data_IF_243960469793
#
_entry.id   IF_243960469793
#
_cell.length_a   1.000
_cell.length_b   1.000
_cell.length_c   1.000
_cell.angle_alpha   90.00
_cell.angle_beta   90.00
_cell.angle_gamma   90.00
#
_symmetry.space_group_name_H-M   'P 1'
#
loop_
_entity.id
_entity.type
_entity.pdbx_description
1 polymer ?
#
# COMPACT_ATOMS: atom_id res chain seq x y z
N UNK A 1 37.19 13.44 23.13
CA UNK A 1 36.46 12.59 22.61
C UNK A 1 35.77 13.34 21.61
N UNK A 2 35.37 13.04 20.26
CA UNK A 2 35.42 13.67 19.08
C UNK A 2 33.42 13.80 18.62
N UNK A 3 33.68 14.97 18.57
CA UNK A 3 31.52 14.85 17.85
C UNK A 3 31.48 14.69 16.69
N UNK A 4 30.72 13.87 16.48
CA UNK A 4 30.15 14.08 14.95
C UNK A 4 28.55 13.54 14.90
N UNK A 5 28.53 15.09 13.91
CA UNK A 5 26.52 15.19 13.70
C UNK A 5 26.74 14.13 12.33
N UNK A 6 26.01 13.46 12.53
CA UNK A 6 25.20 13.09 11.20
C UNK A 6 24.05 13.79 10.83
N UNK A 7 23.79 14.23 9.50
CA UNK A 7 22.83 14.90 8.82
C UNK A 7 22.24 13.36 7.72
N UNK A 8 21.44 13.11 8.18
CA UNK A 8 20.38 11.50 7.27
C UNK A 8 19.56 12.71 6.45
N UNK A 9 19.78 12.27 4.74
CA UNK A 9 19.01 13.01 4.02
C UNK A 9 19.12 11.59 3.10
N UNK A 10 17.62 10.97 2.84
CA UNK A 10 17.13 9.86 2.04
C UNK A 10 17.99 9.53 0.67
N UNK A 11 18.86 10.21 0.44
CA UNK A 11 20.07 10.31 -0.99
C UNK A 11 21.15 10.84 -1.01
N UNK A 12 21.51 11.25 0.56
CA UNK A 12 23.05 11.18 0.79
C UNK A 12 23.01 11.24 2.39
N UNK A 13 24.21 10.40 2.47
CA UNK A 13 24.55 10.48 3.92
C UNK A 13 26.06 11.54 4.28
N UNK A 14 25.55 12.26 5.13
CA UNK A 14 26.61 13.08 5.63
C UNK A 14 27.14 12.86 6.41
N UNK A 15 28.43 13.05 6.93
CA UNK A 15 28.52 12.88 8.41
C UNK A 15 29.80 14.35 8.27
N UNK A 16 29.45 15.44 9.66
CA UNK A 16 30.41 16.25 9.92
C UNK A 16 30.46 15.89 11.00
N UNK A 17 32.17 16.19 10.82
CA UNK A 17 33.77 15.79 12.23
C UNK A 17 34.08 17.21 12.95
N UNK A 18 33.82 17.01 13.99
CA UNK A 18 34.83 18.11 14.42
C UNK A 18 35.64 17.60 15.90
N UNK A 19 36.92 18.23 15.40
CA UNK A 19 38.24 17.77 15.94
C UNK A 19 38.17 18.73 17.28
N UNK A 20 38.03 17.62 18.59
CA UNK A 20 37.92 18.31 19.62
C UNK A 20 39.53 18.56 20.21
N UNK A 21 40.13 19.51 20.21
CA UNK A 21 41.22 19.96 21.08
C UNK A 21 41.06 20.24 21.52
N UNK A 22 41.18 19.95 22.93
CA UNK A 22 41.30 20.82 24.44
C UNK A 22 42.43 21.80 24.71
N UNK A 23 42.72 22.31 24.39
CA UNK A 23 44.09 23.76 23.68
C UNK A 23 44.13 24.29 22.90
N UNK A 24 42.68 24.51 22.12
CA UNK A 24 43.10 25.37 20.71
C UNK A 24 42.20 26.41 20.60
N UNK A 25 42.58 27.86 20.61
CA UNK A 25 40.85 28.83 19.89
C UNK A 25 40.25 28.14 19.05
N UNK A 26 38.82 28.55 18.73
CA UNK A 26 37.73 28.52 18.35
C UNK A 26 38.08 28.62 16.56
N UNK A 27 39.07 27.38 16.07
CA UNK A 27 38.60 27.14 14.64
C UNK A 27 37.74 26.38 14.77
N UNK A 28 36.42 26.90 13.76
CA UNK A 28 35.21 25.87 13.46
C UNK A 28 35.53 25.57 11.71
N UNK A 29 36.61 24.04 11.97
CA UNK A 29 36.89 23.29 11.30
C UNK A 29 35.94 22.36 11.42
N UNK A 30 35.13 21.89 9.91
CA UNK A 30 33.88 20.88 10.01
C UNK A 30 34.47 20.21 8.97
N UNK A 31 34.95 19.24 9.06
CA UNK A 31 35.38 17.90 8.19
C UNK A 31 33.98 17.61 7.67
N UNK A 32 33.61 17.66 5.93
CA UNK A 32 32.73 16.76 5.69
C UNK A 32 32.91 15.29 5.07
N UNK A 33 32.17 14.04 5.85
CA UNK A 33 32.87 12.91 5.48
C UNK A 33 31.50 12.15 4.73
N UNK A 34 31.89 11.81 3.64
CA UNK A 34 30.67 10.89 2.84
C UNK A 34 31.27 9.76 2.28
N UNK A 35 29.91 8.76 2.32
CA UNK A 35 30.14 7.45 1.80
C UNK A 35 29.40 7.24 0.98
N UNK A 36 30.01 5.98 0.10
CA UNK A 36 29.29 5.52 -0.92
C UNK A 36 27.52 5.19 -0.82
N UNK A 37 26.73 5.61 -1.89
CA UNK A 37 25.43 5.61 -1.86
C UNK A 37 25.03 4.24 -1.34
N UNK A 38 23.96 4.12 -0.56
CA UNK A 38 23.44 2.65 -0.31
C UNK A 38 23.50 2.15 -1.76
N UNK A 39 23.35 0.51 -1.64
CA UNK A 39 23.36 0.19 -2.17
C UNK A 39 21.49 0.20 -3.10
N UNK A 40 21.21 -0.07 -4.07
CA UNK A 40 19.65 -0.42 -4.46
C UNK A 40 18.78 -1.60 -3.86
N UNK A 41 17.53 -1.21 -3.31
CA UNK A 41 17.11 -2.43 -3.50
C UNK A 41 17.20 -3.31 -4.39
N UNK A 42 16.90 -4.76 -3.66
CA UNK A 42 17.11 -5.99 -4.57
C UNK A 42 15.26 -5.55 -5.63
N UNK A 43 15.22 -5.80 -6.67
CA UNK A 43 13.84 -5.10 -7.13
C UNK A 43 13.46 -6.42 -7.77
N UNK A 44 13.79 -7.86 -7.30
CA UNK A 44 12.97 -8.78 -7.91
C UNK A 44 13.07 -9.90 -6.97
N UNK A 45 12.28 -10.54 -6.62
CA UNK A 45 12.44 -12.12 -6.28
C UNK A 45 12.67 -13.16 -7.24
N UNK A 46 13.18 -14.39 -7.76
CA UNK A 46 12.33 -15.24 -8.36
C UNK A 46 11.89 -16.26 -7.92
N UNK A 47 12.00 -16.14 -6.63
CA UNK A 47 10.69 -17.76 -5.75
C UNK A 47 10.62 -17.17 -4.26
N UNK A 48 9.07 -17.11 -4.29
CA UNK A 48 8.64 -17.08 -2.72
C UNK A 48 7.91 -18.32 -2.87
N UNK A 49 7.42 -18.63 -1.40
CA UNK A 49 6.49 -19.39 -1.09
C UNK A 49 5.75 -19.55 -0.19
N UNK A 50 4.37 -19.73 -0.15
CA UNK A 50 2.79 -19.84 0.14
C UNK A 50 2.52 -21.17 0.62
N UNK A 51 2.32 -21.03 2.12
CA UNK A 51 1.68 -21.97 2.79
C UNK A 51 0.05 -21.85 2.83
N UNK A 52 -0.38 -23.04 1.88
CA UNK A 52 -1.76 -23.07 2.33
C UNK A 52 -2.30 -24.47 2.99
N UNK A 53 -2.93 -23.63 4.02
CA UNK A 53 -3.93 -25.18 4.76
C UNK A 53 -5.65 -24.87 5.09
N UNK A 54 -5.80 -26.02 4.60
CA UNK A 54 -7.35 -25.97 4.94
C UNK A 54 -7.85 -25.63 6.23
N UNK A 55 -7.13 -25.73 7.24
CA UNK A 55 -7.62 -25.14 8.27
C UNK A 55 -7.65 -23.52 8.91
N UNK A 56 -6.98 -22.91 7.76
CA UNK A 56 -7.16 -21.56 7.40
C UNK A 56 -7.81 -21.19 6.67
N UNK A 57 -8.80 -21.60 6.19
CA UNK A 57 -9.83 -21.06 5.20
C UNK A 57 -10.66 -20.20 6.10
N UNK A 58 -10.32 -18.53 5.19
CA UNK A 58 -11.43 -17.44 5.82
C UNK A 58 -12.73 -17.80 5.58
N UNK A 59 -12.89 -18.10 4.01
CA UNK A 59 -14.49 -18.37 3.74
C UNK A 59 -14.62 -18.84 2.35
N UNK A 60 -15.85 -19.05 1.48
CA UNK A 60 -15.70 -19.29 0.38
C UNK A 60 -16.86 -19.40 -0.29
N UNK A 61 -16.85 -18.49 -1.27
CA UNK A 61 -17.61 -17.46 -2.21
C UNK A 61 -18.30 -18.18 -3.50
N UNK A 62 -18.93 -17.99 -4.30
CA UNK A 62 -19.64 -18.74 -5.56
C UNK A 62 -18.61 -19.01 -6.51
N UNK A 63 -17.31 -17.75 -6.47
CA UNK A 63 -16.35 -17.95 -7.35
C UNK A 63 -15.12 -18.34 -6.91
N UNK A 64 -14.93 -18.66 -5.82
CA UNK A 64 -13.36 -18.16 -5.08
C UNK A 64 -13.67 -18.78 -3.84
N UNK A 65 -12.01 -19.62 -3.39
CA UNK A 65 -12.26 -19.90 -2.04
C UNK A 65 -10.94 -19.46 -1.48
N UNK A 66 -11.28 -18.82 -0.17
CA UNK A 66 -10.23 -17.46 0.14
C UNK A 66 -9.34 -18.53 1.66
N UNK A 67 -8.38 -18.00 1.86
CA UNK A 67 -6.96 -18.78 3.16
C UNK A 67 -6.82 -17.44 3.18
N UNK A 68 -6.24 -17.78 4.81
CA UNK A 68 -5.40 -16.65 5.80
C UNK A 68 -4.06 -17.67 4.71
N UNK A 69 -2.69 -17.08 4.43
CA UNK A 69 -2.03 -18.16 3.97
C UNK A 69 -0.22 -16.81 4.92
N UNK A 70 0.74 -18.01 5.23
CA UNK A 70 1.76 -17.25 5.26
C UNK A 70 2.57 -17.09 4.16
N UNK A 71 3.19 -15.95 3.94
CA UNK A 71 3.90 -15.86 2.76
C UNK A 71 5.55 -15.58 2.79
N UNK A 72 6.21 -16.37 2.43
CA UNK A 72 7.41 -16.87 2.71
C UNK A 72 8.44 -15.59 1.62
N UNK A 73 8.99 -14.81 2.74
CA UNK A 73 9.47 -13.77 1.36
C UNK A 73 11.14 -13.32 2.40
N UNK A 74 12.48 -13.71 1.34
CA UNK A 74 13.16 -12.54 1.70
C UNK A 74 13.61 -11.90 2.44
N UNK A 75 14.07 -11.71 4.00
CA UNK A 75 13.80 -10.74 4.45
C UNK A 75 14.70 -9.31 4.33
N UNK A 76 15.54 -9.29 3.32
CA UNK A 76 16.18 -8.28 2.54
C UNK A 76 15.39 -6.88 2.03
N UNK A 77 14.04 -7.45 1.67
CA UNK A 77 12.98 -6.49 1.53
C UNK A 77 12.45 -5.77 2.30
N UNK A 78 12.99 -5.94 3.58
CA UNK A 78 11.87 -5.57 4.84
C UNK A 78 13.10 -4.42 5.63
N UNK A 79 14.01 -5.14 5.02
CA UNK A 79 15.15 -3.94 6.15
C UNK A 79 16.46 -3.50 4.99
N UNK A 80 15.97 -2.15 5.59
CA UNK A 80 16.60 -1.08 4.49
C UNK A 80 18.44 -1.31 5.15
N UNK A 81 19.17 -0.95 4.07
CA UNK A 81 21.25 -0.98 4.17
C UNK A 81 20.79 0.07 4.83
N UNK A 82 21.97 -0.22 6.21
CA UNK A 82 22.73 0.37 7.02
C UNK A 82 24.25 0.24 7.21
N UNK A 83 24.81 1.79 7.40
CA UNK A 83 25.94 1.74 7.71
C UNK A 83 26.99 2.28 9.02
N UNK A 84 27.36 1.12 9.53
CA UNK A 84 27.65 1.37 10.91
C UNK A 84 28.79 3.11 11.47
N UNK A 85 27.70 4.09 11.88
CA UNK A 85 28.64 5.19 12.57
C UNK A 85 30.06 4.69 12.50
N UNK A 86 29.64 4.37 13.31
CA UNK A 86 31.30 4.40 13.98
C UNK A 86 32.72 3.47 13.34
N UNK A 87 32.02 2.57 12.27
CA UNK A 87 32.75 2.35 11.19
C UNK A 87 33.23 3.48 10.11
N UNK A 88 32.41 3.99 9.95
CA UNK A 88 32.53 5.56 9.04
C UNK A 88 33.48 6.79 10.05
N UNK A 89 33.39 6.65 11.18
CA UNK A 89 33.96 7.71 11.96
C UNK A 89 35.83 7.14 11.79
N UNK A 90 35.92 5.79 12.28
CA UNK A 90 37.27 5.82 12.53
C UNK A 90 38.08 5.70 11.19
N UNK A 91 37.27 5.24 10.17
CA UNK A 91 38.26 5.53 8.78
C UNK A 91 37.96 6.88 8.10
N UNK A 92 36.75 7.99 8.49
CA UNK A 92 37.39 9.37 8.60
C UNK A 92 38.29 9.88 9.33
N UNK A 93 38.69 9.62 10.53
CA UNK A 93 39.26 9.80 11.04
C UNK A 93 40.92 9.14 10.45
N UNK A 94 41.01 7.82 10.24
CA UNK A 94 42.39 7.59 9.27
C UNK A 94 42.76 8.40 8.27
N UNK A 95 42.01 8.31 7.20
CA UNK A 95 42.16 9.41 6.07
C UNK A 95 42.25 10.55 6.50
N UNK A 96 41.76 11.54 7.45
CA UNK A 96 41.63 12.49 8.30
C UNK A 96 43.71 12.78 8.50
N UNK A 97 43.77 11.42 8.88
CA UNK A 97 45.60 11.87 9.49
C UNK A 97 46.56 11.54 8.63
N UNK A 98 45.90 10.76 7.75
CA UNK A 98 47.22 10.33 6.77
C UNK A 98 47.40 11.40 5.90
N UNK A 99 45.88 12.46 5.39
CA UNK A 99 46.48 13.36 4.52
C UNK A 99 47.12 14.11 5.24
N UNK A 100 46.89 14.57 6.42
CA UNK A 100 47.68 15.48 7.41
C UNK A 100 49.29 15.42 7.41
N UNK A 101 49.36 14.43 7.55
CA UNK A 101 51.16 13.67 7.94
C UNK A 101 51.75 13.82 6.12
N UNK A 102 50.47 13.68 4.84
CA UNK A 102 51.15 13.80 3.43
C UNK A 102 51.76 15.67 3.31
N UNK A 103 51.11 16.39 3.82
CA UNK A 103 51.37 17.73 3.35
C UNK A 103 52.68 18.23 4.20
N UNK A 104 53.96 18.96 3.39
CA UNK A 104 54.38 19.52 4.07
C UNK A 104 54.16 20.70 4.36
N UNK A 105 54.57 21.78 5.74
CA UNK A 105 53.54 22.67 6.48
C UNK A 105 53.71 24.21 6.04
N UNK A 106 53.52 24.16 4.55
CA UNK A 106 53.40 25.41 3.35
C UNK A 106 52.18 25.60 3.40
N UNK A 107 51.31 25.36 3.23
CA UNK A 107 49.71 25.59 3.05
C UNK A 107 48.50 25.91 3.97
N UNK A 108 48.27 26.70 4.58
CA UNK A 108 47.62 26.79 5.83
C UNK A 108 46.54 27.27 5.28
N UNK A 109 46.32 27.60 4.19
CA UNK A 109 44.66 28.35 3.67
C UNK A 109 43.86 27.38 2.58
N UNK A 110 44.25 25.49 2.65
CA UNK A 110 43.80 24.92 1.93
C UNK A 110 41.97 24.96 2.47
N UNK A 111 40.98 24.92 0.89
CA UNK A 111 39.83 25.02 2.04
C UNK A 111 39.42 23.49 2.02
N UNK A 112 38.59 23.77 3.11
CA UNK A 112 37.87 22.14 3.43
C UNK A 112 37.75 21.08 2.18
N UNK A 113 38.38 20.26 2.14
CA UNK A 113 38.39 18.97 1.60
C UNK A 113 37.42 17.82 1.84
N UNK A 114 36.07 17.00 1.21
CA UNK A 114 35.88 16.50 1.87
C UNK A 114 36.62 15.06 1.50
N UNK A 115 36.07 14.51 2.56
CA UNK A 115 36.76 12.96 3.13
C UNK A 115 35.69 12.15 2.48
N UNK A 116 36.35 11.28 1.20
CA UNK A 116 35.39 9.85 1.21
C UNK A 116 35.90 9.01 1.05
N UNK A 117 35.18 8.02 2.37
CA UNK A 117 35.39 6.78 2.81
C UNK A 117 34.88 5.57 2.16
N UNK A 118 35.73 5.04 1.18
CA UNK A 118 34.69 3.27 0.64
C UNK A 118 34.92 2.66 1.22
N UNK A 119 35.93 2.29 2.46
CA UNK A 119 35.83 1.04 2.87
C UNK A 119 34.91 0.94 4.36
N UNK A 120 34.15 1.45 4.21
CA UNK A 120 32.60 1.14 4.89
C UNK A 120 31.81 0.41 4.56
N UNK A 121 31.29 -1.03 4.64
CA UNK A 121 30.51 -1.87 3.77
C UNK A 121 29.40 -1.73 4.08
N UNK A 122 28.16 -1.14 3.18
CA UNK A 122 27.15 -1.47 3.61
C UNK A 122 26.66 -2.48 3.73
N UNK A 123 25.27 -2.52 5.26
CA UNK A 123 25.18 -4.45 5.38
C UNK A 123 23.79 -4.25 5.50
N UNK A 124 23.07 -5.18 5.72
CA UNK A 124 21.42 -5.14 6.71
C UNK A 124 21.79 -5.83 7.40
N UNK A 125 20.83 -5.04 8.89
CA UNK A 125 21.00 -6.22 10.08
C UNK A 125 19.77 -7.08 10.08
N UNK A 126 20.64 -8.63 10.39
CA UNK A 126 20.05 -9.11 10.40
C UNK A 126 20.07 -10.47 9.19
N UNK A 127 20.19 -10.03 7.88
CA UNK A 127 20.71 -10.38 6.80
C UNK A 127 22.21 -11.06 6.17
N UNK A 128 22.34 -9.81 6.61
CA UNK A 128 24.41 -10.23 6.40
C UNK A 128 24.93 -10.50 8.25
N UNK A 129 25.99 -12.02 7.12
CA UNK A 129 26.45 -13.04 8.35
C UNK A 129 26.96 -12.24 9.55
N UNK A 130 28.10 -11.00 9.07
CA UNK A 130 28.57 -10.58 9.88
C UNK A 130 28.64 -9.31 10.08
N UNK A 131 28.02 -8.44 11.04
CA UNK A 131 27.89 -7.15 11.41
C UNK A 131 29.63 -6.48 11.61
N UNK A 132 29.92 -5.61 11.83
CA UNK A 132 31.23 -5.02 12.19
C UNK A 132 31.09 -5.41 13.92
N UNK A 133 32.48 -5.16 14.55
CA UNK A 133 32.37 -5.29 15.85
C UNK A 133 31.62 -4.36 16.39
N UNK A 134 32.02 -2.91 16.45
CA UNK A 134 30.70 -1.86 16.76
C UNK A 134 29.10 -1.94 16.80
N UNK A 135 29.21 -2.88 16.07
CA UNK A 135 27.30 -2.99 16.47
C UNK A 135 27.07 -4.27 16.88
N UNK A 136 27.59 -5.41 17.14
CA UNK A 136 28.25 -6.25 18.15
C UNK A 136 28.08 -5.62 19.85
N UNK A 137 28.34 -4.74 19.94
CA UNK A 137 28.16 -3.94 21.44
C UNK A 137 29.65 -5.32 22.35
N UNK A 138 29.56 -4.23 23.19
CA UNK A 138 30.18 -5.12 24.21
C UNK A 138 29.37 -5.95 24.91
N UNK A 139 28.56 -5.80 24.66
CA UNK A 139 27.00 -6.96 25.86
C UNK A 139 26.90 -8.24 25.12
N UNK A 140 27.92 -9.13 24.59
CA UNK A 140 27.54 -10.29 23.64
C UNK A 140 27.89 -11.35 24.97
N UNK A 141 27.05 -11.64 25.80
CA UNK A 141 26.87 -12.54 26.32
C UNK A 141 25.28 -13.23 26.31
N UNK A 142 24.59 -12.85 25.72
CA UNK A 142 23.02 -13.26 25.22
C UNK A 142 22.84 -12.86 23.60
N UNK A 143 23.69 -12.75 22.38
CA UNK A 143 23.12 -12.92 21.02
C UNK A 143 21.54 -13.54 21.25
N UNK A 144 20.71 -13.00 20.93
CA UNK A 144 19.69 -13.26 20.07
C UNK A 144 20.17 -14.29 18.85
N UNK A 145 19.17 -15.54 19.02
CA UNK A 145 19.43 -16.43 17.48
C UNK A 145 19.27 -15.29 16.22
N UNK A 146 20.22 -15.86 15.52
CA UNK A 146 20.39 -15.48 14.50
C UNK A 146 18.73 -15.31 13.56
N UNK A 147 18.62 -14.34 12.95
CA UNK A 147 17.69 -13.95 12.12
C UNK A 147 17.16 -14.95 11.20
N UNK A 148 16.00 -15.60 10.90
CA UNK A 148 15.90 -16.50 9.34
C UNK A 148 16.40 -15.51 8.19
N UNK A 149 17.02 -16.21 7.59
CA UNK A 149 17.19 -15.14 5.84
C UNK A 149 15.64 -15.05 5.23
N UNK A 150 14.74 -15.45 5.59
CA UNK A 150 13.79 -15.49 5.57
C UNK A 150 12.62 -14.79 6.06
N UNK A 151 11.06 -13.70 6.14
CA UNK A 151 10.42 -13.26 6.96
C UNK A 151 9.22 -13.92 6.01
N UNK A 152 8.18 -14.05 7.19
CA UNK A 152 6.67 -15.18 7.12
C UNK A 152 6.08 -13.31 7.22
N UNK A 153 5.16 -12.84 5.95
CA UNK A 153 3.97 -12.13 6.18
C UNK A 153 2.70 -13.13 5.75
N UNK A 154 1.87 -12.46 6.95
CA UNK A 154 0.12 -12.69 6.58
C UNK A 154 -0.29 -12.31 5.39
N UNK A 155 -1.20 -12.98 4.28
CA UNK A 155 -1.51 -12.44 3.56
C UNK A 155 -2.66 -13.15 3.32
N UNK A 156 -3.98 -12.68 2.39
CA UNK A 156 -4.99 -13.35 2.12
C UNK A 156 -4.84 -13.33 0.51
N UNK A 157 -5.56 -14.89 0.16
CA UNK A 157 -5.00 -15.90 -1.02
C UNK A 157 -6.30 -16.55 -1.42
N UNK A 158 -6.48 -15.71 -2.25
CA UNK A 158 -7.85 -16.15 -3.00
C UNK A 158 -7.38 -17.03 -4.11
N UNK A 159 -8.11 -17.92 -4.26
CA UNK A 159 -8.33 -19.39 -5.82
C UNK A 159 -9.28 -19.22 -5.77
N UNK A 160 -9.63 -19.40 -7.33
CA UNK A 160 -10.90 -19.68 -8.12
C UNK A 160 -11.26 -21.19 -8.43
N UNK A 161 -12.48 -21.01 -8.74
CA UNK A 161 -13.33 -22.43 -8.93
C UNK A 161 -13.27 -22.82 -10.44
N UNK A 162 -12.79 -23.83 -10.90
CA UNK A 162 -13.07 -24.39 -12.30
C UNK A 162 -13.82 -23.71 -12.74
N UNK A 163 -13.46 -22.83 -14.10
CA UNK A 163 -14.16 -22.50 -15.10
C UNK A 163 -14.71 -21.15 -14.92
N UNK A 164 -14.32 -20.75 -13.57
CA UNK A 164 -14.64 -19.11 -13.32
C UNK A 164 -13.88 -18.23 -13.79
N UNK A 165 -13.91 -16.75 -14.27
CA UNK A 165 -13.46 -15.88 -14.76
C UNK A 165 -13.35 -14.87 -14.13
N UNK A 166 -14.05 -14.76 -12.44
CA UNK A 166 -14.36 -13.71 -11.82
C UNK A 166 -12.71 -13.30 -10.92
N UNK A 167 -12.30 -14.24 -10.62
CA UNK A 167 -10.53 -14.07 -9.81
C UNK A 167 -10.23 -13.30 -10.71
N UNK A 168 -10.00 -14.09 -12.36
CA UNK A 168 -9.30 -12.91 -13.42
C UNK A 168 -9.74 -11.52 -13.20
N UNK A 169 -10.95 -11.57 -13.63
CA UNK A 169 -11.18 -10.08 -13.64
C UNK A 169 -10.92 -9.65 -12.44
N UNK A 170 -11.41 -9.92 -11.28
CA UNK A 170 -10.46 -9.11 -10.29
C UNK A 170 -9.48 -8.61 -10.29
N UNK A 171 -8.69 -9.73 -10.56
CA UNK A 171 -7.13 -9.42 -10.27
C UNK A 171 -6.52 -7.88 -11.70
N UNK A 172 -7.21 -7.77 -12.63
CA UNK A 172 -7.26 -7.29 -13.99
C UNK A 172 -8.05 -5.60 -13.51
N UNK A 173 -9.10 -5.73 -12.29
CA UNK A 173 -9.14 -4.38 -11.85
C UNK A 173 -8.31 -3.90 -10.68
N UNK A 174 -7.93 -4.54 -9.99
CA UNK A 174 -6.85 -4.63 -9.31
C UNK A 174 -5.30 -3.84 -9.69
N UNK A 175 -4.93 -4.29 -10.98
CA UNK A 175 -3.85 -3.47 -11.91
C UNK A 175 -4.24 -2.03 -12.26
N UNK A 176 -5.62 -2.14 -12.45
CA UNK A 176 -5.87 -1.15 -12.77
C UNK A 176 -6.49 0.03 -11.81
N UNK A 177 -6.10 -0.08 -11.11
CA UNK A 177 -6.57 1.34 -9.58
C UNK A 177 -5.75 1.72 -9.37
N UNK A 178 -5.73 3.04 -9.27
CA UNK A 178 -4.41 3.96 -8.80
C UNK A 178 -3.90 3.53 -7.82
N UNK A 179 -2.38 3.34 -7.38
CA UNK A 179 -1.76 2.85 -6.23
C UNK A 179 -1.98 3.65 -4.75
N UNK A 180 -2.63 4.63 -5.05
CA UNK A 180 -3.26 5.34 -4.09
C UNK A 180 -4.54 5.29 -3.08
N UNK A 181 -5.41 4.09 -4.15
CA UNK A 181 -6.59 3.64 -3.49
C UNK A 181 -6.02 2.35 -2.44
N UNK A 182 -4.77 2.08 -2.52
CA UNK A 182 -4.29 1.20 -1.93
C UNK A 182 -3.28 1.54 -0.38
N UNK A 183 -2.74 2.69 -0.59
CA UNK A 183 -2.10 3.49 0.27
C UNK A 183 -2.87 3.61 1.74
N UNK A 184 -1.82 3.58 2.60
CA UNK A 184 -2.50 3.92 3.55
C UNK A 184 -2.40 5.31 4.16
N UNK A 185 -3.43 6.32 3.89
CA UNK A 185 -3.65 7.36 4.01
C UNK A 185 -3.63 8.03 5.74
N UNK A 186 -3.60 8.76 6.23
CA UNK A 186 -3.52 9.28 7.62
C UNK A 186 -4.50 10.49 7.85
N UNK A 187 -5.42 10.85 8.75
CA UNK A 187 -6.42 11.98 8.36
C UNK A 187 -7.77 11.64 8.41
N UNK A 188 -8.58 13.23 8.06
CA UNK A 188 -9.87 13.46 8.05
C UNK A 188 -9.76 13.24 6.38
N UNK A 189 -11.19 12.66 5.60
CA UNK A 189 -11.82 13.04 4.89
C UNK A 189 -13.11 13.30 4.26
N UNK A 190 -13.63 14.39 3.38
CA UNK A 190 -15.00 14.52 3.65
C UNK A 190 -15.62 14.31 2.08
N UNK A 191 -16.55 13.35 1.80
CA UNK A 191 -16.90 12.62 0.80
C UNK A 191 -18.32 12.95 0.78
N UNK A 192 -18.71 14.18 -0.24
CA UNK A 192 -19.96 14.56 -0.75
C UNK A 192 -20.73 13.27 -1.45
N UNK A 193 -22.15 13.33 -1.21
CA UNK A 193 -22.76 13.57 -0.89
C UNK A 193 -22.98 12.90 1.08
N UNK A 194 -21.83 12.80 1.68
CA UNK A 194 -21.16 12.27 2.97
C UNK A 194 -21.31 13.19 3.78
N UNK A 195 -21.71 13.85 4.42
CA UNK A 195 -21.29 15.51 5.04
C UNK A 195 -20.51 15.33 6.46
N UNK A 196 -20.46 13.96 6.72
CA UNK A 196 -19.45 13.63 8.08
C UNK A 196 -17.51 13.30 7.61
N UNK A 197 -16.74 13.81 8.82
CA UNK A 197 -15.58 13.74 8.07
C UNK A 197 -15.90 12.23 8.58
N UNK A 198 -14.97 11.49 7.98
CA UNK A 198 -14.98 10.30 8.14
C UNK A 198 -13.04 9.87 7.75
N UNK A 199 -12.73 9.06 8.06
CA UNK A 199 -11.13 8.60 7.93
C UNK A 199 -10.78 8.61 6.55
N UNK A 200 -9.63 9.15 6.06
CA UNK A 200 -9.01 8.82 4.70
C UNK A 200 -8.11 7.71 4.97
N UNK A 201 -8.72 6.68 4.81
CA UNK A 201 -7.47 5.46 4.88
C UNK A 201 -8.08 4.37 3.16
N UNK A 202 -7.43 3.88 3.09
CA UNK A 202 -7.27 3.04 1.62
C UNK A 202 -8.87 2.87 1.34
N UNK A 203 -8.87 2.38 0.36
CA UNK A 203 -10.42 2.27 -0.56
C UNK A 203 -10.54 0.92 -0.51
N UNK A 204 -9.16 0.22 -0.94
CA UNK A 204 -9.24 -1.33 -1.55
C UNK A 204 -8.07 -1.78 -0.75
N UNK A 205 -7.73 -3.44 -1.05
CA UNK A 205 -6.27 -4.07 0.17
C UNK A 205 -5.39 -3.75 -1.16
N UNK A 206 -4.02 -3.92 -0.93
CA UNK A 206 -2.96 -4.01 -1.21
C UNK A 206 -2.96 -5.24 -2.21
N UNK A 207 -2.35 -5.29 -3.50
CA UNK A 207 -2.48 -6.55 -4.22
C UNK A 207 -0.97 -6.99 -4.80
N UNK A 208 -0.77 -8.28 -4.41
CA UNK A 208 0.50 -8.21 -4.08
C UNK A 208 0.89 -9.37 -5.78
N UNK A 209 -0.27 -9.84 -6.80
CA UNK A 209 -0.38 -10.15 -7.67
C UNK A 209 -1.21 -11.19 -8.09
N UNK A 210 -1.39 -11.46 -9.21
CA UNK A 210 -1.98 -12.86 -10.01
C UNK A 210 -1.33 -13.75 -10.23
N UNK A 211 -1.12 -14.85 -9.67
CA UNK A 211 -0.26 -16.29 -10.10
C UNK A 211 -1.21 -17.50 -10.64
N UNK A 212 -0.61 -17.95 -12.14
CA UNK A 212 -1.27 -18.84 -12.86
C UNK A 212 -0.23 -19.72 -12.98
N UNK A 213 -0.79 -21.09 -12.36
CA UNK A 213 -0.08 -22.40 -12.76
C UNK A 213 0.81 -22.43 -13.90
N UNK A 214 1.91 -23.03 -13.82
CA UNK A 214 2.76 -23.37 -15.16
C UNK A 214 1.71 -24.32 -16.17
N UNK A 215 2.06 -24.46 -17.08
CA UNK A 215 1.40 -25.48 -17.69
C UNK A 215 2.10 -26.54 -18.33
N UNK A 216 3.44 -26.13 -18.25
CA UNK A 216 4.63 -27.21 -18.39
C UNK A 216 4.21 -28.42 -16.70
N UNK A 217 3.99 -27.65 -16.01
CA UNK A 217 3.95 -28.60 -14.62
C UNK A 217 2.94 -29.42 -14.25
N UNK A 218 1.58 -29.38 -15.16
CA UNK A 218 0.51 -29.89 -14.97
C UNK A 218 0.16 -31.39 -15.34
N UNK A 219 0.42 -32.37 -14.23
CA UNK A 219 0.52 -33.86 -14.47
C UNK A 219 -0.62 -34.22 -15.02
N UNK A 220 -1.09 -35.05 -16.02
CA UNK A 220 -2.14 -35.79 -16.02
C UNK A 220 -2.53 -36.83 -15.45
N UNK A 221 -3.42 -37.59 -14.55
CA UNK A 221 -4.19 -38.62 -14.17
C UNK A 221 -3.94 -39.95 -15.10
N UNK A 222 -4.21 -40.70 -14.37
CA UNK A 222 -3.71 -42.20 -15.13
C UNK A 222 -5.11 -42.38 -16.53
N UNK A 223 -5.73 -41.39 -16.49
CA UNK A 223 -6.71 -41.56 -17.21
C UNK A 223 -6.71 -40.53 -18.51
N UNK A 224 -5.37 -39.75 -18.04
CA UNK A 224 -5.22 -38.86 -18.99
C UNK A 224 -5.87 -37.06 -19.21
N UNK A 225 -6.72 -37.16 -17.81
CA UNK A 225 -7.44 -36.02 -17.66
C UNK A 225 -6.01 -34.91 -16.48
N UNK A 226 -6.85 -33.80 -16.92
CA UNK A 226 -5.93 -32.82 -16.36
C UNK A 226 -5.84 -32.45 -15.10
N UNK A 227 -5.37 -32.40 -13.87
CA UNK A 227 -5.92 -32.13 -12.97
C UNK A 227 -5.97 -30.57 -12.32
N UNK A 228 -7.01 -29.93 -12.20
CA UNK A 228 -7.70 -29.09 -12.07
C UNK A 228 -6.17 -28.08 -10.92
N UNK A 229 -5.95 -27.38 -11.32
CA UNK A 229 -4.85 -26.04 -10.83
C UNK A 229 -5.32 -24.47 -10.84
N UNK A 230 -5.66 -24.48 -9.52
CA UNK A 230 -6.33 -22.67 -9.50
C UNK A 230 -5.27 -21.86 -9.36
N UNK A 231 -5.64 -20.49 -10.46
CA UNK A 231 -5.11 -19.31 -10.31
C UNK A 231 -4.73 -18.91 -8.80
N UNK A 232 -4.20 -18.39 -8.27
CA UNK A 232 -4.02 -17.69 -7.06
C UNK A 232 -3.75 -16.32 -7.33
N UNK A 233 -4.47 -15.28 -6.61
CA UNK A 233 -4.36 -14.02 -6.39
C UNK A 233 -3.82 -13.97 -4.59
N UNK A 234 -3.15 -12.83 -4.85
CA UNK A 234 -2.19 -12.25 -2.97
C UNK A 234 -2.88 -11.11 -2.56
N UNK A 235 -3.57 -10.63 -1.69
CA UNK A 235 -3.93 -9.49 -1.43
C UNK A 235 -3.68 -9.26 0.07
N UNK A 236 -3.65 -8.13 0.46
CA UNK A 236 -3.14 -7.62 2.10
C UNK A 236 -4.61 -8.19 2.64
N UNK A 237 -4.34 -8.72 3.96
CA UNK A 237 -5.19 -9.18 4.93
C UNK A 237 -5.91 -7.94 5.98
N UNK A 238 -6.86 -7.46 5.78
CA UNK A 238 -7.80 -7.13 5.84
C UNK A 238 -9.08 -6.87 6.32
N UNK A 239 -8.84 -8.08 7.56
CA UNK A 239 -9.57 -8.17 8.70
C UNK A 239 -11.17 -9.09 8.04
N UNK A 240 -12.20 -8.75 8.73
CA UNK A 240 -13.27 -9.17 8.41
C UNK A 240 -14.78 -8.72 7.86
N UNK A 241 -15.29 -9.81 6.88
CA UNK A 241 -16.46 -8.97 6.32
C UNK A 241 -17.26 -7.97 7.64
N UNK A 242 -17.87 -6.56 7.45
CA UNK A 242 -18.58 -6.39 8.48
C UNK A 242 -20.33 -6.66 8.44
N UNK A 243 -20.64 -6.97 9.86
CA UNK A 243 -21.79 -7.32 10.43
C UNK A 243 -22.54 -6.17 10.21
N UNK A 244 -23.55 -5.36 9.72
CA UNK A 244 -24.32 -4.41 9.57
C UNK A 244 -24.41 -4.25 11.17
N UNK A 245 -25.51 -4.77 11.41
CA UNK A 245 -25.83 -4.72 12.75
C UNK A 245 -25.12 -4.37 14.00
N UNK A 246 -24.08 -4.66 14.16
CA UNK A 246 -22.90 -4.23 15.13
C UNK A 246 -21.88 -2.90 14.60
N UNK A 247 -22.44 -2.33 13.60
CA UNK A 247 -21.89 -0.89 13.11
C UNK A 247 -22.27 0.02 14.04
N UNK A 248 -21.67 0.87 14.28
CA UNK A 248 -21.90 2.27 15.09
C UNK A 248 -22.10 3.12 13.77
N UNK A 249 -23.10 4.36 13.81
CA UNK A 249 -23.68 5.37 13.50
C UNK A 249 -22.08 5.73 12.31
N UNK A 250 -21.09 6.17 13.01
CA UNK A 250 -19.69 6.74 12.44
C UNK A 250 -19.29 4.96 11.80
N UNK A 251 -18.89 4.46 12.09
CA UNK A 251 -18.59 3.51 10.74
C UNK A 251 -19.71 3.19 9.55
N UNK A 252 -20.88 3.50 9.97
CA UNK A 252 -21.59 3.13 8.45
C UNK A 252 -21.34 4.43 8.08
N UNK A 253 -21.44 5.85 8.28
CA UNK A 253 -20.21 6.47 7.32
C UNK A 253 -19.16 6.61 6.79
N UNK A 254 -18.38 6.08 7.77
CA UNK A 254 -17.21 5.50 7.31
C UNK A 254 -17.43 4.84 5.93
N UNK A 255 -17.67 3.74 5.83
CA UNK A 255 -18.45 2.54 5.24
C UNK A 255 -19.34 3.47 3.84
N UNK A 256 -19.72 4.21 3.85
CA UNK A 256 -20.70 5.43 3.29
C UNK A 256 -19.82 6.24 1.90
N UNK A 257 -18.74 7.02 2.90
CA UNK A 257 -17.55 8.09 2.46
C UNK A 257 -16.83 6.68 1.66
N UNK A 258 -16.41 5.98 2.39
CA UNK A 258 -15.20 4.53 1.60
C UNK A 258 -16.32 4.35 -0.24
N UNK A 259 -17.16 4.05 -0.19
CA UNK A 259 -18.38 3.73 -1.43
C UNK A 259 -17.94 4.92 -2.23
N UNK A 260 -18.18 5.92 -1.43
CA UNK A 260 -18.30 7.49 -2.22
C UNK A 260 -16.87 7.69 -3.02
N UNK A 261 -16.37 7.70 -2.22
CA UNK A 261 -14.77 7.66 -2.50
C UNK A 261 -13.94 6.85 -3.89
N UNK A 262 -14.44 5.46 -3.89
CA UNK A 262 -14.80 4.66 -5.05
C UNK A 262 -14.92 5.16 -6.34
N UNK A 263 -15.74 5.36 -6.36
CA UNK A 263 -17.24 6.51 -7.39
C UNK A 263 -16.47 7.52 -7.79
N UNK A 264 -15.83 8.36 -6.87
CA UNK A 264 -15.32 9.55 -7.14
C UNK A 264 -13.63 9.11 -8.00
N UNK A 265 -13.01 8.08 -8.04
CA UNK A 265 -12.55 7.54 -8.87
C UNK A 265 -12.78 7.02 -9.97
N UNK A 266 -14.04 6.77 -10.46
CA UNK A 266 -14.79 6.93 -11.84
C UNK A 266 -15.11 5.33 -11.88
N UNK A 267 -15.18 4.59 -10.42
CA UNK A 267 -15.33 2.96 -10.46
C UNK A 267 -16.68 2.34 -9.92
N UNK A 268 -17.09 1.68 -10.10
CA UNK A 268 -18.48 1.20 -9.96
C UNK A 268 -18.09 -0.55 -9.05
N UNK A 269 -19.03 -0.87 -8.26
CA UNK A 269 -18.89 -1.87 -7.16
C UNK A 269 -19.26 -3.41 -8.27
N UNK A 270 -20.51 -2.85 -8.73
CA UNK A 270 -21.82 -3.62 -8.93
C UNK A 270 -22.15 -4.87 -8.54
N UNK A 271 -21.57 -4.92 -7.27
CA UNK A 271 -21.70 -6.38 -5.85
C UNK A 271 -21.62 -5.57 -4.58
N UNK A 272 -22.03 -4.55 -4.73
CA UNK A 272 -21.74 -4.17 -3.27
C UNK A 272 -22.58 -4.67 -2.34
N UNK A 273 -22.37 -5.26 -0.92
CA UNK A 273 -23.43 -5.93 -0.38
C UNK A 273 -22.12 -6.17 1.26
N UNK A 274 -22.77 -5.90 2.33
CA UNK A 274 -22.00 -6.32 3.29
C UNK A 274 -20.78 -6.87 3.51
N UNK A 275 -20.77 -8.28 3.34
CA UNK A 275 -19.79 -9.04 3.54
C UNK A 275 -18.51 -8.65 2.36
N UNK A 276 -18.73 -7.78 1.43
CA UNK A 276 -17.72 -7.08 0.19
C UNK A 276 -17.13 -6.12 0.89
N UNK A 277 -17.09 -5.31 2.17
CA UNK A 277 -17.08 -4.65 2.82
C UNK A 277 -16.21 -4.82 4.21
N UNK A 278 -14.77 -5.24 3.71
CA UNK A 278 -13.90 -5.49 5.35
C UNK A 278 -14.08 -4.32 6.33
N UNK A 279 -13.68 -4.94 7.92
CA UNK A 279 -12.87 -4.52 8.73
C UNK A 279 -11.76 -5.14 9.62
N UNK A 280 -10.71 -4.06 9.26
CA UNK A 280 -9.86 -4.61 9.99
C UNK A 280 -9.08 -3.30 11.28
N UNK A 281 -9.31 -4.28 12.29
CA UNK A 281 -8.81 -3.35 13.61
C UNK A 281 -7.32 -3.23 14.12
N UNK A 282 -6.62 -2.77 14.95
CA UNK A 282 -5.27 -2.41 15.61
C UNK A 282 -4.70 -1.41 14.99
N UNK A 283 -3.61 -0.46 15.43
CA UNK A 283 -3.20 0.70 14.71
C UNK A 283 -1.94 -0.07 13.60
N UNK A 284 -2.30 0.83 12.06
CA UNK A 284 -1.09 0.57 11.38
C UNK A 284 0.50 0.64 11.51
N UNK A 285 0.43 1.96 12.34
CA UNK A 285 2.17 1.88 12.96
C UNK A 285 2.89 0.78 13.37
N UNK A 286 1.77 0.23 14.37
CA UNK A 286 2.03 -1.14 14.88
C UNK A 286 3.01 -2.00 13.81
N UNK A 287 4.08 -3.03 14.09
CA UNK A 287 4.33 -4.04 13.00
C UNK A 287 3.11 -5.41 13.05
N UNK A 288 2.71 -5.97 11.96
CA UNK A 288 1.48 -6.93 11.66
C UNK A 288 1.70 -7.66 12.92
N UNK A 289 2.75 -8.58 13.82
CA UNK A 289 2.79 -9.07 14.60
C UNK A 289 2.61 -8.34 16.30
N UNK A 290 2.28 -7.52 16.07
CA UNK A 290 1.56 -6.45 17.20
C UNK A 290 0.50 -6.28 16.86
N UNK A 291 -0.10 -6.04 15.95
CA UNK A 291 -1.43 -6.07 15.48
C UNK A 291 -1.95 -7.22 15.85
N UNK A 292 -2.04 -8.47 15.75
CA UNK A 292 -2.61 -9.65 15.69
C UNK A 292 -3.56 -9.65 17.79
N UNK A 293 -2.47 -9.30 18.32
CA UNK A 293 -2.80 -9.01 19.91
C UNK A 293 -3.87 -8.31 20.30
N UNK A 294 -3.68 -7.44 20.13
CA UNK A 294 -4.79 -6.01 19.19
C UNK A 294 -5.96 -6.60 19.19
N UNK A 295 -6.22 -7.24 17.42
CA UNK A 295 -7.28 -7.90 16.94
C UNK A 295 -7.95 -8.54 17.38
N UNK A 296 -7.08 -9.75 18.53
CA UNK A 296 -7.48 -10.77 19.20
C UNK A 296 -8.48 -9.92 20.48
N UNK A 297 -7.77 -9.23 21.38
CA UNK A 297 -8.48 -8.29 22.18
C UNK A 297 -10.00 -7.69 21.81
N UNK A 298 -9.47 -6.59 20.79
CA UNK A 298 -10.39 -6.33 20.27
C UNK A 298 -11.98 -7.41 19.94
N UNK A 299 -11.36 -8.32 19.50
CA UNK A 299 -12.35 -9.26 19.03
C UNK A 299 -13.01 -10.17 20.25
N UNK A 300 -12.28 -10.38 21.53
CA UNK A 300 -12.72 -10.71 22.71
C UNK A 300 -13.72 -9.69 23.28
N UNK A 301 -13.37 -8.21 23.52
CA UNK A 301 -13.91 -7.58 24.34
C UNK A 301 -15.39 -7.28 23.11
N UNK A 302 -15.47 -7.26 22.12
CA UNK A 302 -16.97 -6.87 20.99
C UNK A 302 -17.72 -8.46 21.40
N UNK A 303 -17.27 -9.75 21.98
CA UNK A 303 -17.53 -10.93 22.35
C UNK A 303 -18.07 -11.20 23.61
N UNK A 304 -17.83 -10.37 24.72
CA UNK A 304 -17.90 -10.36 26.20
C UNK A 304 -19.19 -9.24 25.88
N UNK A 305 -18.74 -8.35 25.21
CA UNK A 305 -20.15 -7.09 25.00
C UNK A 305 -21.77 -7.65 24.87
N UNK A 306 -21.08 -8.28 23.67
CA UNK A 306 -22.29 -9.02 22.93
C UNK A 306 -22.70 -9.89 23.73
N UNK A 307 -22.24 -10.95 24.65
CA UNK A 307 -23.08 -11.87 25.26
C UNK A 307 -23.67 -11.07 26.77
N UNK A 308 -23.06 -9.90 27.08
CA UNK A 308 -23.57 -9.21 28.58
C UNK A 308 -24.60 -7.84 28.53
N UNK A 309 -24.70 -7.83 26.27
CA UNK A 309 -25.71 -6.72 25.88
C UNK A 309 -25.75 -5.67 26.59
N UNK A 310 -24.22 -5.74 26.79
CA UNK A 310 -23.36 -4.14 26.55
C UNK A 310 -23.39 -3.23 25.40
N UNK A 311 -23.42 -2.02 24.95
CA UNK A 311 -22.97 -1.43 23.82
C UNK A 311 -21.37 -2.00 24.06
N UNK A 312 -21.10 -2.06 23.58
CA UNK A 312 -19.10 -2.17 23.16
C UNK A 312 -18.62 -0.54 23.26
N UNK A 313 -17.60 -1.13 23.62
CA UNK A 313 -16.95 0.62 24.68
C UNK A 313 -16.40 1.12 23.35
N UNK A 314 -16.09 0.40 22.27
CA UNK A 314 -16.12 1.15 21.07
C UNK A 314 -17.35 1.61 19.98
N UNK A 315 -18.46 1.33 21.04
CA UNK A 315 -19.79 1.93 20.09
C UNK A 315 -20.11 3.16 20.95
N UNK A 316 -19.54 3.50 22.05
CA UNK A 316 -19.87 4.68 22.67
C UNK A 316 -19.78 5.86 22.33
N UNK A 317 -20.93 6.60 21.35
CA UNK A 317 -20.52 7.93 20.81
C UNK A 317 -19.86 9.12 22.02
N UNK A 318 -19.50 8.69 22.48
CA UNK A 318 -18.58 9.68 23.67
C UNK A 318 -18.05 10.58 22.84
N UNK A 319 -18.58 11.75 23.03
CA UNK A 319 -17.69 13.33 22.90
C UNK A 319 -16.49 13.23 22.87
N UNK A 320 -15.97 12.11 24.01
CA UNK A 320 -14.64 12.56 24.52
C UNK A 320 -13.32 12.43 23.28
N UNK A 321 -12.68 13.27 23.49
CA UNK A 321 -11.36 13.47 22.76
C UNK A 321 -10.52 12.11 23.03
N UNK A 322 -10.59 11.62 24.04
CA UNK A 322 -10.02 10.75 24.34
C UNK A 322 -10.09 9.08 23.60
N UNK A 323 -11.66 9.11 23.32
CA UNK A 323 -12.40 8.16 22.38
C UNK A 323 -11.63 8.68 20.85
N UNK A 324 -11.77 9.33 20.49
CA UNK A 324 -11.52 9.95 18.93
C UNK A 324 -9.91 8.68 18.89
N UNK A 325 -9.03 8.59 19.44
CA UNK A 325 -7.73 8.15 19.73
C UNK A 325 -7.77 6.62 19.20
N UNK A 326 -8.89 6.10 19.86
CA UNK A 326 -9.38 4.53 20.14
C UNK A 326 -9.88 4.33 18.87
N UNK A 327 -10.52 5.09 18.13
CA UNK A 327 -11.26 4.59 16.91
C UNK A 327 -10.32 5.19 16.00
N UNK A 328 -9.18 5.30 16.04
CA UNK A 328 -8.08 5.19 15.16
C UNK A 328 -7.82 3.65 14.89
N UNK A 329 -8.13 2.65 15.77
CA UNK A 329 -8.14 1.30 15.00
C UNK A 329 -8.75 0.59 14.32
N UNK A 330 -10.29 1.24 13.39
CA UNK A 330 -11.54 0.57 12.98
C UNK A 330 -10.83 0.72 11.46
N UNK A 331 -10.57 0.17 10.17
CA UNK A 331 -9.95 0.42 8.82
C UNK A 331 -11.22 -0.58 7.93
N UNK A 332 -11.67 0.50 6.92
CA UNK A 332 -12.74 -0.52 5.99
C UNK A 332 -11.63 -0.83 4.93
N UNK A 333 -12.18 -1.38 3.86
CA UNK A 333 -11.90 -1.50 2.87
C UNK A 333 -12.97 -2.59 2.11
N UNK A 334 -12.95 -2.16 0.68
CA UNK A 334 -13.90 -2.62 -0.25
C UNK A 334 -13.38 -3.66 -1.03
N UNK A 335 -13.84 -5.07 -1.06
CA UNK A 335 -13.08 -6.30 -1.97
C UNK A 335 -14.29 -6.77 -2.83
N UNK A 336 -13.87 -7.95 -2.88
CA UNK A 336 -14.51 -8.80 -4.73
C UNK A 336 -15.11 -7.16 -5.90
N UNK A 337 -13.88 -7.32 -6.58
CA UNK A 337 -13.85 -6.66 -7.74
C UNK A 337 -14.02 -7.25 -8.65
N UNK A 338 -14.50 -8.67 -9.13
CA UNK A 338 -14.64 -9.32 -10.06
C UNK A 338 -15.57 -8.73 -11.23
N UNK A 339 -16.85 -7.85 -10.88
CA UNK A 339 -17.61 -7.22 -11.39
C UNK A 339 -17.78 -5.88 -11.39
N UNK A 340 -16.58 -5.26 -10.79
CA UNK A 340 -16.66 -3.84 -11.16
C UNK A 340 -16.20 -3.48 -12.22
N UNK A 341 -16.75 -2.21 -12.68
CA UNK A 341 -16.57 -1.05 -13.86
C UNK A 341 -16.20 0.10 -13.77
N UNK A 342 -14.76 0.19 -14.81
CA UNK A 342 -14.61 1.75 -14.64
C UNK A 342 -15.22 2.45 -16.02
N UNK A 343 -15.64 3.47 -15.02
CA UNK A 343 -15.95 4.48 -16.84
C UNK A 343 -15.45 5.03 -17.50
N UNK A 344 -14.25 5.07 -17.79
CA UNK A 344 -13.46 5.34 -18.82
C UNK A 344 -13.15 3.83 -19.58
N UNK A 345 -13.99 2.95 -19.24
CA UNK A 345 -13.95 1.70 -20.28
C UNK A 345 -14.93 1.70 -21.35
N UNK A 346 -15.97 2.14 -20.56
CA UNK A 346 -17.48 2.79 -21.61
C UNK A 346 -16.91 4.34 -22.74
N UNK A 347 -16.06 4.76 -22.50
CA UNK A 347 -15.86 5.79 -22.75
C UNK A 347 -15.42 5.45 -24.02
N UNK A 348 -13.76 4.67 -23.66
CA UNK A 348 -13.26 4.08 -24.94
C UNK A 348 -14.05 3.23 -25.66
N UNK A 349 -15.04 2.36 -25.31
CA UNK A 349 -15.85 1.04 -26.28
C UNK A 349 -16.58 2.45 -27.14
N UNK A 350 -17.16 3.59 -26.84
CA UNK A 350 -18.14 4.64 -27.57
C UNK A 350 -17.18 5.07 -28.87
N UNK A 351 -15.86 5.51 -28.18
CA UNK A 351 -14.76 6.30 -28.80
C UNK A 351 -14.49 4.83 -29.95
N UNK A 352 -14.16 3.89 -29.61
CA UNK A 352 -14.20 2.87 -30.60
C UNK A 352 -14.97 2.53 -31.37
N UNK A 353 -16.59 2.99 -31.31
CA UNK A 353 -17.74 2.85 -31.64
C UNK A 353 -17.95 3.94 -32.71
N UNK A 354 -17.51 5.33 -32.36
CA UNK A 354 -17.57 6.79 -33.11
C UNK A 354 -16.76 6.28 -34.42
N UNK A 355 -15.36 6.09 -34.30
CA UNK A 355 -14.08 5.70 -34.80
C UNK A 355 -14.45 4.61 -35.80
N UNK A 356 -15.08 3.48 -35.57
CA UNK A 356 -15.73 2.49 -36.64
C UNK A 356 -16.76 3.06 -37.30
N UNK A 357 -17.30 3.91 -36.67
CA UNK A 357 -18.46 4.73 -37.58
C UNK A 357 -18.13 5.40 -38.16
N UNK A 358 -17.30 6.59 -37.75
CA UNK A 358 -16.13 7.43 -38.98
C UNK A 358 -15.11 6.69 -40.22
N UNK A 359 -14.94 5.64 -39.52
CA UNK A 359 -14.26 4.75 -41.13
C UNK A 359 -15.29 4.29 -41.99
N UNK A 360 -16.14 4.05 -41.26
CA UNK A 360 -17.06 3.26 -42.66
C UNK A 360 -18.31 4.27 -43.28
N UNK A 361 -17.99 5.38 -43.02
CA UNK A 361 -18.51 6.85 -43.41
C UNK A 361 -17.30 7.38 -44.01
N UNK A 362 -15.99 7.50 -43.57
CA UNK A 362 -14.47 7.85 -44.32
C UNK A 362 -14.74 6.79 -45.84
N UNK A 363 -14.47 5.65 -45.51
CA UNK A 363 -14.65 4.68 -46.55
C UNK A 363 -15.63 4.92 -47.65
N UNK A 364 -16.81 5.21 -47.21
CA UNK A 364 -17.87 5.60 -48.49
C UNK A 364 -17.45 7.37 -49.14
N UNK A 365 -16.81 6.64 -50.50
CA UNK A 365 -16.16 7.81 -51.07
C UNK A 365 -17.34 9.17 -51.84
N UNK A 366 -17.21 10.36 -50.92
CA UNK A 366 -18.05 11.15 -51.72
C UNK A 366 -18.31 12.55 -50.85
N UNK A 367 -17.37 13.35 -51.22
CA UNK A 367 -17.61 14.94 -51.36
C UNK A 367 -16.72 14.91 -49.75
N UNK A 368 -15.31 15.29 -50.14
CA UNK A 368 -14.64 15.85 -49.03
C UNK A 368 -14.87 17.64 -49.36
N UNK A 369 -15.41 18.39 -48.37
CA UNK A 369 -15.31 19.84 -48.93
C UNK A 369 -15.96 20.26 -47.59
N UNK A 370 -15.13 21.23 -46.39
CA UNK A 370 -15.78 22.25 -45.39
C UNK A 370 -15.38 21.71 -44.28
N UNK A 371 -14.44 21.58 -43.31
CA UNK A 371 -14.71 22.02 -42.39
C UNK A 371 -13.23 21.85 -41.25
N UNK A 372 -12.92 23.71 -41.98
CA UNK A 372 -12.23 24.12 -41.33
C UNK A 372 -12.10 25.17 -40.18
N UNK A 373 -12.80 24.86 -39.12
CA UNK A 373 -12.87 26.28 -38.03
C UNK A 373 -13.80 26.16 -36.53
N UNK A 374 -13.06 25.29 -35.98
CA UNK A 374 -13.10 25.56 -34.20
C UNK A 374 -12.34 26.34 -33.48
N UNK A 375 -12.09 26.94 -32.86
CA UNK A 375 -10.83 27.87 -31.98
C UNK A 375 -10.67 26.95 -30.85
N UNK A 376 -9.83 26.94 -30.06
CA UNK A 376 -9.37 26.10 -28.96
C UNK A 376 -9.91 27.27 -27.57
N UNK A 377 -10.26 26.50 -26.89
CA UNK A 377 -10.81 26.26 -25.54
C UNK A 377 -10.02 26.58 -24.65
N UNK A 378 -9.63 27.98 -24.12
CA UNK A 378 -9.06 27.85 -22.92
C UNK A 378 -9.45 26.66 -21.32
N UNK A 379 -8.85 25.79 -21.17
CA UNK A 379 -9.21 25.25 -20.25
C UNK A 379 -9.48 25.92 -18.63
N UNK A 380 -10.46 25.84 -18.26
CA UNK A 380 -10.79 26.16 -16.84
C UNK A 380 -10.21 25.23 -15.85
N UNK A 381 -9.21 26.00 -14.55
CA UNK A 381 -9.06 25.22 -13.93
C UNK A 381 -10.30 25.36 -12.71
N UNK A 382 -10.48 24.47 -12.17
CA UNK A 382 -11.47 23.70 -11.13
C UNK A 382 -12.32 23.05 -11.49
N UNK A 383 -12.57 21.95 -12.43
CA UNK A 383 -13.54 21.35 -12.75
C UNK A 383 -13.00 19.44 -11.73
N UNK A 384 -14.28 18.75 -11.72
CA UNK A 384 -13.91 17.43 -10.90
C UNK A 384 -13.52 16.64 -12.02
N UNK A 385 -12.62 15.52 -11.19
CA UNK A 385 -12.00 14.68 -12.41
C UNK A 385 -12.82 14.13 -13.01
N UNK A 386 -14.39 13.94 -12.15
CA UNK A 386 -15.50 13.24 -13.16
C UNK A 386 -16.01 13.95 -14.22
N UNK A 387 -16.43 15.72 -13.83
CA UNK A 387 -16.74 16.21 -14.93
C UNK A 387 -15.41 16.57 -16.19
N UNK A 388 -14.49 15.58 -15.54
CA UNK A 388 -13.56 16.12 -16.89
C UNK A 388 -13.44 14.97 -17.76
N UNK A 389 -14.15 13.97 -17.37
CA UNK A 389 -14.05 12.63 -17.81
C UNK A 389 -15.39 12.25 -18.41
N UNK A 390 -16.73 12.87 -18.04
CA UNK A 390 -18.12 13.00 -18.15
C UNK A 390 -18.10 13.85 -19.58
N UNK A 391 -17.27 14.96 -19.75
CA UNK A 391 -17.11 16.01 -20.03
C UNK A 391 -18.01 15.68 -21.49
N UNK A 392 -17.23 14.46 -22.14
CA UNK A 392 -17.19 14.49 -23.68
C UNK A 392 -18.20 13.07 -24.13
N UNK A 393 -18.94 12.69 -23.15
CA UNK A 393 -19.47 11.46 -23.53
C UNK A 393 -21.22 11.96 -23.29
N UNK A 394 -21.91 10.92 -24.01
CA UNK A 394 -23.42 11.37 -24.53
C UNK A 394 -24.12 11.27 -23.44
N UNK A 395 -25.36 11.85 -23.31
CA UNK A 395 -26.07 11.78 -22.27
C UNK A 395 -26.99 10.43 -22.17
N UNK A 396 -27.35 9.57 -22.99
CA UNK A 396 -27.45 8.43 -22.55
C UNK A 396 -26.79 7.31 -21.55
N UNK A 397 -25.14 8.08 -21.55
CA UNK A 397 -24.12 7.03 -20.78
C UNK A 397 -24.06 7.76 -19.63
N UNK A 398 -24.31 9.19 -19.04
CA UNK A 398 -24.68 9.76 -18.04
C UNK A 398 -25.41 9.44 -17.19
N UNK A 399 -26.89 9.30 -18.00
CA UNK A 399 -28.08 8.56 -17.67
C UNK A 399 -27.99 7.48 -16.92
N UNK A 400 -26.90 6.09 -17.86
CA UNK A 400 -26.83 4.96 -17.14
C UNK A 400 -25.87 4.91 -16.17
N UNK A 401 -25.10 5.52 -16.09
CA UNK A 401 -23.92 5.60 -15.30
C UNK A 401 -24.93 6.49 -13.67
N UNK A 402 -25.43 7.40 -13.96
CA UNK A 402 -26.27 7.92 -13.10
C UNK A 402 -27.30 6.74 -12.47
N UNK A 403 -28.03 6.20 -12.87
CA UNK A 403 -28.94 5.14 -12.66
C UNK A 403 -27.96 4.21 -11.90
N UNK A 404 -26.65 3.71 -12.18
CA UNK A 404 -26.22 2.86 -11.63
C UNK A 404 -25.86 3.28 -10.38
N UNK A 405 -24.83 4.16 -10.59
CA UNK A 405 -24.73 4.57 -8.84
C UNK A 405 -25.85 4.95 -8.33
N UNK A 406 -27.00 5.38 -8.81
CA UNK A 406 -28.60 5.53 -8.39
C UNK A 406 -28.23 4.53 -7.12
N UNK A 407 -28.66 3.23 -7.59
CA UNK A 407 -29.25 1.72 -7.61
C UNK A 407 -27.66 1.47 -6.20
N UNK A 408 -26.64 1.90 -6.29
CA UNK A 408 -25.88 1.62 -5.24
C UNK A 408 -26.08 2.72 -4.35
N UNK A 409 -26.67 3.86 -4.89
CA UNK A 409 -26.56 4.93 -3.36
C UNK A 409 -27.85 4.50 -2.73
N UNK A 410 -28.89 3.73 -3.27
CA UNK A 410 -29.86 3.04 -2.71
C UNK A 410 -29.74 1.91 -2.01
N UNK A 411 -28.16 1.58 -1.83
CA UNK A 411 -27.68 -0.07 -1.09
C UNK A 411 -27.31 0.91 0.23
N UNK A 412 -26.21 2.00 -0.34
CA UNK A 412 -26.24 2.84 0.54
C UNK A 412 -27.08 3.49 1.54
N UNK A 413 -28.17 3.46 0.86
CA UNK A 413 -29.03 4.66 1.58
C UNK A 413 -30.14 3.43 2.50
N UNK A 414 -30.17 2.12 1.78
CA UNK A 414 -31.19 1.04 2.93
C UNK A 414 -30.42 0.88 3.69
N UNK A 415 -28.97 0.74 3.77
CA UNK A 415 -27.86 0.70 5.05
C UNK A 415 -27.74 2.12 5.85
N UNK A 416 -28.34 2.85 5.31
CA UNK A 416 -28.56 4.33 6.46
C UNK A 416 -30.08 4.33 6.90
N UNK A 417 -30.70 3.72 6.15
CA UNK A 417 -32.19 4.40 6.44
C UNK A 417 -32.82 3.54 7.19
N UNK A 418 -33.02 2.51 7.73
CA UNK A 418 -32.80 1.28 8.45
C UNK A 418 -32.78 1.99 9.45
N UNK A 419 -32.69 3.27 10.26
CA UNK A 419 -32.33 4.21 11.84
C UNK A 419 -33.23 5.32 11.49
N UNK A 420 -33.62 5.98 10.34
CA UNK A 420 -34.44 7.34 10.99
C UNK A 420 -35.67 6.95 10.94
N UNK A 421 -36.34 5.28 11.00
CA UNK A 421 -37.71 5.04 11.42
C UNK A 421 -37.41 3.77 12.65
#
# INVERSE_FOLDING_TARGET
MFGVEFVSSESSSKAYFHPSSKNQSKSNFVTRITVPPSPSPESSIPIAHIYLSPARTVGEGNHSVVYSADWEIPRNIFVKWDICQECVRKEGEKAFWERKSGKSEVDTTAKLEDIHVDNVPWYRPGVDIEPCKHRLGESFSSLPPPNPPTALVSVIAKLSIQHDRHLANESENYQKFPSWMSEHWSGLTLAWPVRNLSRCGAIVPSWYGYYVPDETEIKKDEKGRVKYLSPIMLLEDCGVPIDYEDLTKRDKYACASLVTRFHYHGWLHNSLAPRNIVISYGDHTLYPYNRDAEVEEAKALMKISKEQGLVPYYALDNENEEDYMKDNQKRFRLIDFGRSTWAGDWVKEKMEYNQKRFDRWAGSEGDEKEEKEKGGQKKELGRTYMEEIFRDVSETYRTRWEEMRRKEKEEINKMMHWWFC
#
